data_IF_590947055979
#
_entry.id   IF_590947055979
#
_cell.length_a   1.000
_cell.length_b   1.000
_cell.length_c   1.000
_cell.angle_alpha   90.00
_cell.angle_beta   90.00
_cell.angle_gamma   90.00
#
_symmetry.space_group_name_H-M   'P 1'
#
loop_
_entity.id
_entity.type
_entity.pdbx_description
1 polymer ?
#
# COMPACT_ATOMS: atom_id res chain seq x y z
N UNK A 1 -22.55 9.89 -14.50
CA UNK A 1 -22.10 10.70 -16.32
C UNK A 1 -21.76 8.86 -16.36
N UNK A 2 -21.52 8.56 -17.72
CA UNK A 2 -20.78 7.54 -17.84
C UNK A 2 -19.82 7.08 -17.61
N UNK A 3 -19.01 6.30 -16.76
CA UNK A 3 -17.94 6.05 -16.15
C UNK A 3 -17.21 5.91 -17.69
N UNK A 4 -15.56 6.55 -17.52
CA UNK A 4 -14.52 7.06 -18.47
C UNK A 4 -14.12 5.10 -18.72
N UNK A 5 -13.98 5.13 -20.21
CA UNK A 5 -13.82 3.75 -20.72
C UNK A 5 -11.71 4.16 -21.35
N UNK A 6 -10.97 3.72 -20.16
CA UNK A 6 -9.75 3.78 -20.59
C UNK A 6 -9.25 2.59 -21.79
N UNK A 7 -8.83 3.26 -22.83
CA UNK A 7 -8.52 2.42 -23.99
C UNK A 7 -7.06 2.04 -24.22
N UNK A 8 -6.52 1.03 -24.29
CA UNK A 8 -5.31 0.21 -24.31
C UNK A 8 -4.83 -0.66 -25.17
N UNK A 9 -3.62 -0.59 -25.30
CA UNK A 9 -3.33 -1.63 -26.02
C UNK A 9 -1.82 -2.75 -25.25
N UNK A 10 -2.67 -4.08 -25.43
CA UNK A 10 -1.94 -4.96 -24.76
C UNK A 10 -0.91 -5.91 -25.41
N UNK A 11 -0.08 -5.99 -24.93
CA UNK A 11 1.17 -6.67 -26.38
C UNK A 11 2.13 -7.34 -26.08
N UNK A 12 3.35 -7.82 -26.33
CA UNK A 12 4.67 -8.94 -25.55
C UNK A 12 5.69 -8.66 -26.49
N UNK A 13 6.98 -8.27 -26.18
CA UNK A 13 7.65 -9.25 -27.30
C UNK A 13 8.38 -10.17 -27.14
N UNK A 14 9.41 -10.74 -27.97
CA UNK A 14 9.72 -11.81 -27.94
C UNK A 14 10.41 -13.01 -26.76
N UNK A 15 11.18 -11.66 -25.94
CA UNK A 15 11.53 -11.95 -24.74
C UNK A 15 10.56 -12.06 -23.38
N UNK A 16 9.37 -12.10 -24.15
CA UNK A 16 8.25 -11.76 -22.96
C UNK A 16 7.81 -10.79 -22.30
N UNK A 17 8.44 -9.82 -22.09
CA UNK A 17 7.97 -8.26 -21.91
C UNK A 17 6.76 -7.99 -22.03
N UNK A 18 5.64 -7.88 -20.97
CA UNK A 18 4.51 -7.34 -21.63
C UNK A 18 4.47 -6.17 -21.17
N UNK A 19 3.91 -5.20 -22.43
CA UNK A 19 4.13 -3.88 -22.30
C UNK A 19 2.34 -3.28 -22.55
N UNK A 20 1.92 -2.57 -22.24
CA UNK A 20 0.44 -1.87 -22.26
C UNK A 20 0.52 0.19 -22.87
N UNK A 21 -0.51 -0.14 -24.01
CA UNK A 21 -0.31 1.27 -24.21
C UNK A 21 -1.51 2.12 -23.94
N UNK A 22 -1.62 3.24 -23.35
CA UNK A 22 -3.06 4.14 -23.03
C UNK A 22 -2.98 5.84 -23.59
N UNK A 23 -3.29 5.70 -24.92
CA UNK A 23 -2.51 7.10 -25.57
C UNK A 23 -3.55 7.71 -24.59
N UNK A 24 -3.52 9.21 -24.26
CA UNK A 24 -4.29 10.43 -23.90
C UNK A 24 -3.63 11.61 -24.37
N UNK A 25 -4.45 12.42 -25.58
CA UNK A 25 -3.60 13.91 -25.76
C UNK A 25 -4.14 14.47 -25.37
N UNK A 26 -4.32 15.00 -24.16
CA UNK A 26 -5.58 15.70 -23.23
C UNK A 26 -3.98 16.67 -22.66
N UNK A 27 -3.36 16.37 -22.18
CA UNK A 27 -2.11 16.90 -21.47
C UNK A 27 -0.99 16.52 -22.38
N UNK A 28 -0.04 17.33 -22.63
CA UNK A 28 1.04 17.05 -23.27
C UNK A 28 2.29 16.19 -21.68
N UNK A 29 1.86 15.34 -21.55
CA UNK A 29 2.68 14.75 -20.22
C UNK A 29 2.36 13.46 -20.55
N UNK A 30 2.93 12.33 -19.78
CA UNK A 30 3.49 11.08 -19.84
C UNK A 30 3.46 10.39 -18.63
N UNK A 31 2.81 9.13 -18.29
CA UNK A 31 3.66 8.32 -17.19
C UNK A 31 4.26 6.88 -17.96
N UNK A 32 5.19 6.71 -17.06
CA UNK A 32 5.99 5.47 -17.20
C UNK A 32 5.94 4.49 -16.20
N UNK A 33 5.34 3.21 -15.95
CA UNK A 33 5.10 2.39 -15.28
C UNK A 33 5.47 1.20 -15.39
N UNK A 34 7.06 0.70 -14.61
CA UNK A 34 7.06 -1.12 -14.85
C UNK A 34 7.26 -1.75 -13.45
N UNK A 35 6.59 -2.72 -13.73
CA UNK A 35 5.95 -3.63 -12.53
C UNK A 35 6.76 -4.85 -12.77
N UNK A 36 7.31 -5.12 -11.28
CA UNK A 36 7.84 -6.45 -11.82
C UNK A 36 7.13 -7.63 -10.74
N UNK A 37 6.90 -8.50 -10.76
CA UNK A 37 5.87 -9.54 -9.87
C UNK A 37 6.93 -9.88 -9.00
N UNK A 38 7.76 -9.52 -8.00
CA UNK A 38 8.53 -9.59 -7.10
C UNK A 38 8.37 -8.39 -5.63
N UNK A 39 8.31 -9.03 -4.86
CA UNK A 39 7.72 -8.02 -3.42
C UNK A 39 8.40 -8.94 -2.10
N UNK A 40 8.16 -8.43 -1.10
CA UNK A 40 8.78 -9.17 0.07
C UNK A 40 7.88 -11.11 0.09
N UNK A 41 7.27 -11.14 0.03
CA UNK A 41 6.75 -12.46 -0.02
C UNK A 41 7.84 -13.46 -1.06
N UNK A 42 8.40 -13.14 -2.00
CA UNK A 42 9.93 -13.91 -2.37
C UNK A 42 10.90 -13.71 -1.67
N UNK A 43 10.86 -13.21 -0.68
CA UNK A 43 12.49 -13.62 -0.13
C UNK A 43 12.42 -14.80 0.49
N UNK A 44 13.48 -15.40 1.02
CA UNK A 44 14.10 -17.02 1.48
C UNK A 44 14.15 -16.61 2.98
N UNK A 45 13.77 -17.28 4.21
CA UNK A 45 13.88 -17.15 5.39
C UNK A 45 15.27 -17.04 5.49
N UNK A 46 15.29 -16.11 6.83
CA UNK A 46 16.73 -15.45 6.70
C UNK A 46 17.40 -14.22 5.43
N UNK A 47 16.16 -13.80 4.99
CA UNK A 47 17.18 -12.55 4.05
C UNK A 47 15.81 -11.72 3.86
N UNK A 48 15.30 -11.73 4.70
CA UNK A 48 13.83 -10.29 4.91
C UNK A 48 14.43 -8.79 4.84
N UNK A 49 13.96 -7.98 4.00
CA UNK A 49 14.24 -6.67 3.63
C UNK A 49 14.89 -6.43 1.76
N UNK A 50 14.87 -7.83 1.67
CA UNK A 50 16.23 -7.84 0.47
C UNK A 50 15.21 -7.29 -1.00
N UNK A 51 13.72 -7.20 -1.07
CA UNK A 51 12.80 -6.93 -2.51
C UNK A 51 13.05 -5.30 -2.29
N UNK A 52 12.93 -4.52 -0.85
CA UNK A 52 13.29 -3.44 -0.36
C UNK A 52 14.24 -2.72 -0.68
N UNK A 53 15.58 -3.48 0.01
CA UNK A 53 16.92 -2.98 -0.10
C UNK A 53 17.03 -3.31 -1.80
N UNK A 54 16.62 -3.76 -2.59
CA UNK A 54 16.54 -4.19 -4.30
C UNK A 54 15.94 -2.63 -4.74
N UNK A 55 14.95 -2.62 -4.64
CA UNK A 55 14.89 -0.80 -4.49
C UNK A 55 15.63 0.22 -4.76
N UNK A 56 16.15 0.04 -3.39
CA UNK A 56 17.30 0.73 -3.07
C UNK A 56 18.51 1.16 -4.40
N UNK A 57 18.97 -0.52 -4.53
CA UNK A 57 20.00 -0.62 -5.24
C UNK A 57 19.34 0.05 -6.40
N UNK A 58 18.63 -0.74 -7.35
CA UNK A 58 17.88 0.03 -8.39
C UNK A 58 18.32 1.69 -9.14
N UNK A 59 18.52 2.48 -7.91
CA UNK A 59 19.30 4.03 -8.57
C UNK A 59 20.36 4.15 -7.90
N UNK A 60 21.18 3.24 -8.08
CA UNK A 60 22.58 2.99 -7.59
C UNK A 60 23.49 3.26 -8.85
N UNK A 61 22.77 3.52 -10.09
CA UNK A 61 23.51 3.19 -11.52
C UNK A 61 23.34 2.09 -12.25
N UNK A 62 23.93 1.50 -13.23
CA UNK A 62 23.85 1.18 -14.64
C UNK A 62 25.00 1.11 -15.45
N UNK A 63 25.08 0.26 -16.40
CA UNK A 63 26.61 0.61 -17.19
C UNK A 63 26.44 2.10 -18.07
N UNK A 64 25.35 2.54 -18.23
CA UNK A 64 25.48 3.65 -18.71
C UNK A 64 25.43 5.30 -18.34
N UNK A 65 24.46 4.75 -16.76
CA UNK A 65 24.09 5.54 -16.19
C UNK A 65 25.15 5.61 -14.85
N UNK A 66 25.26 6.71 -14.29
CA UNK A 66 26.13 7.16 -13.12
C UNK A 66 24.78 6.86 -11.69
N UNK A 67 25.59 6.50 -10.40
CA UNK A 67 24.84 6.67 -9.14
C UNK A 67 23.98 7.79 -9.10
N UNK A 68 22.91 7.97 -8.42
CA UNK A 68 22.06 8.50 -8.73
C UNK A 68 21.36 9.53 -9.89
N UNK A 69 22.22 9.10 -10.63
CA UNK A 69 22.07 10.22 -12.25
C UNK A 69 20.83 9.68 -12.78
N UNK A 70 20.31 8.64 -12.67
CA UNK A 70 18.61 8.96 -13.49
C UNK A 70 17.66 9.11 -12.74
N UNK A 71 17.65 9.54 -11.46
CA UNK A 71 16.81 10.48 -10.87
C UNK A 71 17.21 11.93 -11.03
N UNK A 72 18.54 12.44 -11.34
CA UNK A 72 18.94 13.97 -11.86
C UNK A 72 18.45 14.15 -13.79
N UNK A 73 18.39 12.69 -14.01
CA UNK A 73 17.98 13.17 -15.71
C UNK A 73 16.63 13.17 -15.69
N UNK A 74 15.65 12.35 -14.57
CA UNK A 74 14.50 12.54 -14.92
C UNK A 74 13.91 13.75 -14.50
N UNK A 75 14.77 14.21 -13.24
CA UNK A 75 14.22 15.76 -12.54
C UNK A 75 14.67 17.01 -13.43
N UNK A 76 15.72 16.82 -14.83
CA UNK A 76 16.28 17.59 -15.56
C UNK A 76 15.23 17.77 -16.52
N UNK A 77 14.56 16.47 -16.91
CA UNK A 77 13.47 16.65 -18.10
C UNK A 77 12.59 17.65 -17.35
N UNK A 78 12.48 17.91 -16.12
CA UNK A 78 11.32 18.59 -15.63
C UNK A 78 9.90 17.30 -15.08
N UNK A 79 10.17 15.81 -15.06
CA UNK A 79 9.82 14.85 -14.33
C UNK A 79 9.92 14.89 -12.71
N UNK A 80 9.05 13.99 -12.48
CA UNK A 80 9.21 13.56 -10.82
C UNK A 80 9.49 11.30 -11.52
N UNK A 81 9.71 10.72 -10.36
CA UNK A 81 9.77 9.80 -10.25
C UNK A 81 10.14 8.87 -9.17
N UNK A 82 9.54 7.64 -8.80
CA UNK A 82 9.62 7.04 -7.55
C UNK A 82 10.09 5.05 -7.95
N UNK A 83 10.07 4.97 -6.46
CA UNK A 83 9.99 3.31 -6.43
C UNK A 83 8.94 3.05 -5.35
N UNK A 84 8.04 1.93 -5.21
CA UNK A 84 7.73 1.37 -4.61
C UNK A 84 7.72 -0.40 -4.06
N UNK A 85 8.10 -0.69 -2.87
CA UNK A 85 8.17 -2.59 -2.72
C UNK A 85 6.96 -2.80 -1.79
N UNK A 86 5.95 -3.60 -2.26
CA UNK A 86 5.19 -3.75 -1.46
C UNK A 86 5.55 -5.87 -0.84
N UNK A 87 4.03 -6.12 -0.54
CA UNK A 87 4.40 -7.92 -0.40
C UNK A 87 4.51 -8.77 -1.56
N UNK A 88 3.45 -8.22 -2.42
CA UNK A 88 3.19 -9.01 -3.51
C UNK A 88 4.21 -8.70 -5.20
N UNK A 89 4.51 -7.34 -4.90
CA UNK A 89 5.55 -6.54 -6.15
C UNK A 89 6.39 -5.60 -6.26
N UNK A 90 7.32 -5.34 -6.24
CA UNK A 90 8.05 -3.69 -6.66
C UNK A 90 7.87 -3.29 -8.13
N UNK A 91 7.75 -1.61 -7.70
CA UNK A 91 7.35 -1.21 -9.76
C UNK A 91 8.20 -0.01 -9.11
N UNK A 92 8.58 0.63 -10.40
CA UNK A 92 9.44 1.64 -10.61
C UNK A 92 8.56 2.72 -11.33
N UNK A 93 8.52 4.34 -11.59
CA UNK A 93 7.66 4.45 -12.22
C UNK A 93 7.70 6.14 -12.47
N UNK A 94 7.79 7.04 -13.54
CA UNK A 94 8.08 8.43 -13.81
C UNK A 94 7.23 9.14 -14.68
N UNK A 95 6.85 10.25 -14.25
CA UNK A 95 5.83 10.82 -15.21
C UNK A 95 6.91 11.96 -15.41
N UNK A 96 6.77 12.86 -16.82
CA UNK A 96 7.24 13.34 -17.18
C UNK A 96 6.52 13.89 -18.56
N UNK A 97 7.19 15.32 -19.00
CA UNK A 97 6.43 16.19 -20.32
C UNK A 97 6.66 15.03 -21.36
N UNK A 98 5.65 14.97 -22.65
CA UNK A 98 6.00 13.67 -23.60
C UNK A 98 7.09 13.85 -24.51
N UNK A 99 7.30 14.63 -24.53
CA UNK A 99 8.56 14.94 -25.38
C UNK A 99 9.89 14.30 -25.05
N UNK A 100 9.97 13.66 -23.55
CA UNK A 100 10.94 13.18 -22.90
C UNK A 100 11.09 11.33 -22.78
N UNK A 101 9.96 11.10 -23.17
CA UNK A 101 8.87 9.74 -23.38
C UNK A 101 10.23 8.78 -23.39
N UNK A 102 11.05 8.86 -24.65
CA UNK A 102 11.81 8.13 -24.86
C UNK A 102 12.99 8.06 -24.03
N UNK A 103 13.61 9.39 -23.37
CA UNK A 103 14.80 8.76 -22.21
C UNK A 103 14.06 7.90 -20.94
N UNK A 104 13.29 8.09 -20.51
CA UNK A 104 12.50 7.04 -19.65
C UNK A 104 12.20 5.73 -19.93
N UNK A 105 11.60 5.49 -21.15
CA UNK A 105 12.34 4.70 -21.77
C UNK A 105 13.19 3.84 -21.94
N UNK A 106 14.02 4.06 -22.42
CA UNK A 106 15.94 4.12 -22.22
C UNK A 106 16.69 3.83 -21.03
N UNK A 107 16.44 4.83 -19.81
CA UNK A 107 16.81 4.70 -18.77
C UNK A 107 15.91 3.33 -18.02
N UNK A 108 14.86 2.98 -18.19
CA UNK A 108 14.43 1.62 -17.38
C UNK A 108 15.26 0.22 -18.09
N UNK A 109 14.80 0.68 -19.67
CA UNK A 109 15.68 -0.64 -19.70
C UNK A 109 17.03 -0.90 -20.22
N UNK A 110 18.12 0.31 -19.58
CA UNK A 110 19.57 0.07 -19.42
C UNK A 110 19.52 -0.03 -17.82
N UNK A 111 18.47 -0.04 -16.60
CA UNK A 111 18.68 -0.22 -15.65
C UNK A 111 18.30 -1.88 -15.75
N UNK A 112 17.25 -2.53 -16.23
CA UNK A 112 17.05 -3.96 -16.55
C UNK A 112 18.03 -4.49 -17.10
N UNK A 113 18.35 -4.11 -18.16
CA UNK A 113 19.67 -4.73 -18.72
C UNK A 113 20.82 -4.51 -18.26
N UNK A 114 21.41 -3.70 -17.57
CA UNK A 114 23.01 -3.69 -17.24
C UNK A 114 23.26 -3.17 -15.54
N UNK A 115 22.23 -3.57 -14.27
CA UNK A 115 22.55 -2.86 -13.33
C UNK A 115 23.41 -3.57 -13.14
N UNK A 116 23.62 -4.81 -13.00
CA UNK A 116 24.62 -5.71 -12.18
C UNK A 116 26.36 -5.41 -12.83
N UNK A 117 26.59 -4.71 -13.35
CA UNK A 117 27.97 -3.98 -14.16
C UNK A 117 28.07 -2.77 -13.30
N UNK A 118 27.21 -1.93 -12.67
CA UNK A 118 27.68 -0.93 -11.69
C UNK A 118 27.61 -1.28 -10.42
N UNK A 119 27.19 -2.56 -10.23
CA UNK A 119 27.17 -3.09 -8.57
C UNK A 119 28.22 -3.18 -8.14
N UNK A 120 28.40 -2.27 -7.10
CA UNK A 120 29.49 -2.34 -6.01
C UNK A 120 29.36 -3.10 -4.41
N UNK A 121 30.22 -3.36 -3.81
CA UNK A 121 30.32 -3.28 -2.58
C UNK A 121 30.11 -2.41 -1.60
N UNK A 122 30.47 -1.45 -2.17
CA UNK A 122 30.51 0.22 -1.78
C UNK A 122 28.57 0.68 -1.76
N UNK A 123 28.34 0.27 -2.79
CA UNK A 123 26.86 0.62 -3.23
C UNK A 123 26.17 -0.05 -2.42
N UNK A 124 26.20 -1.57 -2.25
CA UNK A 124 25.64 -2.45 -0.94
C UNK A 124 25.50 -2.12 0.69
N UNK A 125 26.87 -1.55 0.60
CA UNK A 125 27.34 -0.90 2.05
C UNK A 125 26.36 0.29 2.26
N UNK A 126 26.34 1.13 1.39
CA UNK A 126 25.58 2.20 1.75
C UNK A 126 24.32 1.78 1.55
N UNK A 127 23.54 1.31 0.81
CA UNK A 127 22.32 1.14 1.02
C UNK A 127 22.08 0.16 1.93
N UNK A 128 22.58 -1.06 2.80
CA UNK A 128 22.12 -1.29 3.91
C UNK A 128 22.03 -0.33 4.79
N UNK A 129 22.75 0.38 4.93
CA UNK A 129 22.36 1.92 5.99
C UNK A 129 21.49 2.60 5.42
N UNK A 130 21.04 3.07 4.39
CA UNK A 130 20.32 3.96 4.10
C UNK A 130 18.80 2.98 4.95
N UNK A 131 18.59 1.80 4.10
CA UNK A 131 17.39 1.00 5.02
C UNK A 131 17.38 1.22 6.35
N UNK A 132 18.26 0.47 6.88
CA UNK A 132 18.53 0.67 8.22
C UNK A 132 18.45 1.58 8.76
N UNK A 133 18.69 2.97 8.25
CA UNK A 133 18.03 4.13 8.68
C UNK A 133 16.84 4.59 8.39
N UNK A 134 16.61 4.22 7.70
CA UNK A 134 15.05 4.23 7.11
C UNK A 134 13.77 2.75 7.89
N UNK A 135 14.70 2.00 8.58
CA UNK A 135 13.95 1.16 9.72
C UNK A 135 13.25 2.08 10.57
N UNK A 136 14.55 2.60 11.31
CA UNK A 136 14.88 3.35 12.83
C UNK A 136 13.86 4.49 12.61
N UNK A 137 13.96 5.26 11.77
CA UNK A 137 13.33 6.61 11.39
C UNK A 137 11.73 6.23 11.27
N UNK A 138 11.22 5.31 10.24
CA UNK A 138 9.89 4.85 9.78
C UNK A 138 8.93 3.82 10.97
N UNK A 139 9.95 3.06 11.66
CA UNK A 139 9.15 2.16 12.70
C UNK A 139 9.82 2.47 13.90
N UNK A 140 10.78 1.95 14.14
CA UNK A 140 11.48 1.95 15.45
C UNK A 140 11.34 3.20 16.50
N UNK A 141 11.43 4.75 15.85
CA UNK A 141 11.73 5.77 16.59
C UNK A 141 10.32 6.42 16.41
N UNK A 142 9.43 5.90 15.59
CA UNK A 142 8.25 6.64 15.54
C UNK A 142 7.01 6.32 16.27
N UNK A 143 6.05 6.79 16.87
CA UNK A 143 5.14 6.85 18.04
C UNK A 143 4.51 5.79 17.08
N UNK A 144 3.83 4.63 17.73
CA UNK A 144 3.38 3.51 17.52
C UNK A 144 3.62 2.89 16.04
N UNK A 145 4.98 3.49 15.40
CA UNK A 145 5.45 2.45 14.16
C UNK A 145 5.55 1.04 14.15
N UNK A 146 5.65 0.56 14.96
CA UNK A 146 5.82 -1.07 15.24
C UNK A 146 4.40 -2.15 14.91
N UNK A 147 3.35 -1.28 14.71
CA UNK A 147 1.76 -1.55 14.83
C UNK A 147 2.09 -3.13 13.89
N UNK A 148 1.97 -2.58 12.61
CA UNK A 148 1.71 -3.12 11.02
C UNK A 148 2.83 -4.92 11.33
N UNK A 149 4.37 -4.35 11.72
CA UNK A 149 4.96 -5.41 11.90
C UNK A 149 3.95 -6.92 13.07
N UNK A 150 3.87 -5.96 14.16
CA UNK A 150 3.40 -6.92 15.18
C UNK A 150 1.72 -7.52 14.40
N UNK A 151 0.95 -6.70 13.54
CA UNK A 151 -0.16 -7.24 13.10
C UNK A 151 0.41 -8.49 12.24
N UNK A 152 1.03 -8.70 10.98
CA UNK A 152 1.70 -9.15 10.66
C UNK A 152 2.12 -10.78 11.39
N UNK A 153 2.68 -10.17 12.18
CA UNK A 153 3.20 -11.36 13.05
C UNK A 153 2.54 -12.22 13.29
N UNK A 154 1.59 -11.45 13.89
CA UNK A 154 0.08 -12.23 14.98
C UNK A 154 -1.27 -12.73 13.62
N UNK A 155 -1.42 -12.46 12.78
CA UNK A 155 -2.40 -12.85 11.46
C UNK A 155 -1.55 -13.75 10.37
N UNK A 156 -0.06 -14.25 10.56
CA UNK A 156 0.39 -14.61 9.66
C UNK A 156 1.36 -15.61 10.28
N UNK A 157 1.19 -17.15 10.06
CA UNK A 157 2.22 -18.05 10.43
C UNK A 157 3.44 -17.35 10.19
N UNK A 158 4.49 -18.09 11.38
CA UNK A 158 6.00 -17.84 10.91
C UNK A 158 6.52 -18.24 9.43
N UNK A 159 6.29 -19.23 9.02
CA UNK A 159 6.63 -20.34 7.81
C UNK A 159 5.89 -19.51 6.39
N UNK A 160 4.80 -18.62 7.04
CA UNK A 160 4.28 -18.10 5.69
C UNK A 160 4.65 -16.48 4.89
N UNK A 161 5.05 -16.06 3.95
CA UNK A 161 6.06 -15.33 3.50
C UNK A 161 4.99 -13.71 4.03
N UNK A 162 3.93 -13.50 4.08
CA UNK A 162 3.67 -12.11 5.08
C UNK A 162 3.82 -12.31 6.06
N UNK A 163 4.52 -13.09 6.74
CA UNK A 163 4.72 -12.77 8.38
C UNK A 163 5.35 -11.63 9.14
N UNK A 164 6.42 -11.42 7.52
CA UNK A 164 7.18 -10.29 8.15
C UNK A 164 6.75 -8.84 6.95
N UNK A 165 7.60 -8.00 7.95
CA UNK A 165 6.90 -6.75 6.58
C UNK A 165 8.20 -6.49 5.66
N UNK A 166 7.50 -5.55 5.09
CA UNK A 166 8.43 -5.58 3.57
C UNK A 166 10.24 -4.69 3.95
N UNK A 167 10.06 -4.01 5.18
CA UNK A 167 11.14 -2.94 5.74
C UNK A 167 12.02 -4.63 6.31
N UNK A 168 11.86 -5.48 6.23
CA UNK A 168 12.38 -7.07 7.09
C UNK A 168 13.15 -6.85 8.57
N UNK A 169 14.35 -7.71 8.21
CA UNK A 169 15.30 -7.74 9.99
C UNK A 169 16.16 -6.78 9.60
N UNK A 170 16.76 -6.29 10.01
CA UNK A 170 18.45 -5.58 10.68
C UNK A 170 19.25 -6.62 10.25
N UNK A 171 19.31 -7.58 10.72
CA UNK A 171 20.18 -8.76 11.36
C UNK A 171 20.15 -9.54 9.88
N UNK A 172 19.04 -9.80 8.77
CA UNK A 172 18.74 -10.44 8.02
C UNK A 172 20.07 -9.39 6.59
N UNK A 173 19.01 -7.60 6.79
CA UNK A 173 20.02 -6.72 5.81
C UNK A 173 21.59 -7.34 6.10
N UNK A 174 21.58 -6.99 7.03
CA UNK A 174 23.70 -6.86 7.56
C UNK A 174 24.17 -8.09 7.13
N UNK A 175 23.45 -9.01 7.10
CA UNK A 175 23.89 -10.64 6.39
C UNK A 175 23.83 -10.32 4.83
N UNK A 176 23.07 -9.74 4.23
CA UNK A 176 22.99 -9.44 2.70
C UNK A 176 24.53 -9.49 2.23
N UNK A 177 25.25 -10.74 1.10
CA UNK A 177 25.91 -10.18 0.50
C UNK A 177 25.68 -10.10 -1.08
N UNK A 178 26.97 -9.21 -1.89
CA UNK A 178 26.81 -8.83 -2.98
C UNK A 178 26.48 -10.21 -3.83
N UNK A 179 26.66 -11.23 -3.92
CA UNK A 179 25.97 -12.59 -4.13
C UNK A 179 24.59 -12.51 -4.10
N UNK A 180 23.82 -12.68 -3.23
CA UNK A 180 22.68 -12.35 -2.92
C UNK A 180 22.18 -11.59 -3.63
N UNK A 181 22.29 -10.44 -3.71
CA UNK A 181 21.92 -9.02 -4.33
C UNK A 181 22.24 -9.47 -5.66
N UNK A 182 22.95 -9.80 -6.56
CA UNK A 182 23.01 -10.50 -7.45
C UNK A 182 22.48 -11.86 -7.93
N UNK A 183 21.96 -12.61 -7.35
CA UNK A 183 21.22 -13.74 -7.13
C UNK A 183 19.92 -13.46 -7.53
N UNK A 184 19.14 -12.33 -6.33
CA UNK A 184 17.84 -11.82 -6.41
C UNK A 184 17.84 -11.27 -7.89
N UNK A 185 18.17 -10.06 -8.11
CA UNK A 185 18.25 -9.26 -9.62
C UNK A 185 18.44 -10.72 -10.46
N UNK A 186 19.27 -11.27 -10.95
CA UNK A 186 18.95 -12.67 -11.87
C UNK A 186 17.90 -13.11 -12.19
N UNK A 187 17.32 -13.58 -11.11
CA UNK A 187 16.18 -14.31 -10.71
C UNK A 187 14.77 -13.32 -11.00
N UNK A 188 14.50 -12.26 -10.36
CA UNK A 188 13.14 -11.75 -10.62
C UNK A 188 13.06 -10.58 -11.34
N UNK A 189 14.24 -9.71 -11.91
CA UNK A 189 14.19 -8.81 -12.62
C UNK A 189 14.99 -9.12 -14.03
N UNK A 190 13.96 -9.60 -14.86
CA UNK A 190 13.76 -9.92 -15.94
C UNK A 190 12.70 -9.81 -16.88
N UNK A 191 12.37 -9.29 -17.88
CA UNK A 191 11.96 -8.86 -19.28
C UNK A 191 10.12 -9.45 -18.85
N UNK A 192 10.52 -11.27 -18.66
CA UNK A 192 9.47 -11.71 -18.59
C UNK A 192 8.49 -12.27 -17.54
N UNK A 193 9.12 -11.37 -16.53
CA UNK A 193 8.61 -10.82 -14.63
C UNK A 193 8.23 -9.79 -14.76
N UNK A 194 8.58 -9.21 -15.81
CA UNK A 194 7.89 -7.69 -16.23
C UNK A 194 6.69 -6.97 -17.04
N UNK A 195 5.51 -6.17 -16.30
CA UNK A 195 5.05 -5.39 -17.12
C UNK A 195 4.91 -4.02 -17.23
N UNK A 196 5.39 -3.55 -18.29
CA UNK A 196 5.87 -2.06 -18.65
C UNK A 196 4.32 -1.45 -19.20
N UNK A 197 4.03 -0.53 -18.53
CA UNK A 197 3.11 0.33 -19.11
C UNK A 197 3.06 2.08 -19.47
N UNK A 198 2.84 2.54 -20.42
CA UNK A 198 2.57 4.02 -20.70
C UNK A 198 2.10 4.42 -20.86
N UNK A 199 1.08 5.78 -20.61
CA UNK A 199 0.07 6.00 -20.29
C UNK A 199 -0.03 8.04 -21.13
N UNK A 200 -0.88 8.40 -21.53
CA UNK A 200 -0.60 10.04 -21.76
C UNK A 200 -0.45 10.13 -23.26
N UNK A 201 0.30 11.37 -23.64
CA UNK A 201 0.39 11.99 -24.77
C UNK A 201 2.08 11.34 -25.78
N UNK A 202 1.49 10.24 -27.11
CA UNK A 202 2.24 9.65 -27.57
C UNK A 202 1.83 9.15 -28.59
N UNK A 203 2.47 8.67 -29.28
CA UNK A 203 2.17 7.52 -30.60
C UNK A 203 2.50 6.41 -30.79
N UNK A 204 1.48 5.31 -30.49
CA UNK A 204 1.84 4.31 -30.59
C UNK A 204 2.65 3.34 -31.02
N UNK A 205 2.97 3.71 -32.45
CA UNK A 205 3.84 2.45 -33.31
C UNK A 205 5.26 3.31 -32.75
N UNK A 206 5.50 4.27 -32.33
CA UNK A 206 7.09 5.35 -32.27
C UNK A 206 7.03 4.42 -30.94
N UNK A 207 6.20 4.43 -29.92
CA UNK A 207 6.68 3.77 -28.55
C UNK A 207 7.02 2.65 -28.71
N UNK A 208 6.37 1.76 -29.81
CA UNK A 208 6.75 0.17 -29.50
C UNK A 208 7.73 0.53 -30.67
N UNK A 209 8.22 1.30 -31.20
CA UNK A 209 9.99 1.13 -32.02
C UNK A 209 10.81 1.43 -31.32
N UNK A 210 10.06 2.09 -29.64
CA UNK A 210 11.61 2.30 -28.73
C UNK A 210 11.64 1.25 -27.61
N UNK A 211 10.36 0.27 -27.56
CA UNK A 211 9.79 -0.42 -26.50
C UNK A 211 10.87 -1.82 -27.05
N UNK A 212 10.66 -2.32 -28.29
CA UNK A 212 11.62 -3.53 -29.14
C UNK A 212 12.76 -2.67 -29.26
N UNK A 213 13.36 -1.77 -29.94
CA UNK A 213 14.64 -0.99 -29.55
C UNK A 213 15.47 -1.42 -28.61
N UNK A 214 15.02 -0.91 -27.33
CA UNK A 214 15.67 -0.96 -25.83
C UNK A 214 15.36 -2.49 -25.36
N UNK A 215 14.55 -2.67 -25.33
CA UNK A 215 13.76 -4.03 -24.16
C UNK A 215 13.94 -4.92 -25.20
N UNK A 216 14.31 -5.33 -25.99
CA UNK A 216 14.08 -6.15 -27.22
C UNK A 216 15.27 -7.16 -27.25
N UNK A 217 16.38 -6.90 -26.89
CA UNK A 217 17.54 -7.29 -26.66
C UNK A 217 17.96 -8.36 -25.23
N UNK A 218 17.13 -7.72 -24.22
CA UNK A 218 17.42 -8.13 -22.62
C UNK A 218 16.84 -9.32 -22.60
N UNK A 219 17.39 -10.29 -22.01
CA UNK A 219 17.39 -11.51 -22.12
C UNK A 219 16.11 -12.21 -21.13
N UNK A 220 15.07 -13.49 -21.49
CA UNK A 220 14.46 -13.62 -20.65
C UNK A 220 14.79 -14.48 -19.25
N UNK A 221 14.43 -14.60 -18.17
CA UNK A 221 15.08 -15.46 -17.27
C UNK A 221 14.01 -16.87 -17.52
N UNK A 222 13.93 -17.94 -17.25
CA UNK A 222 12.87 -19.39 -17.71
C UNK A 222 13.04 -20.13 -16.31
N UNK A 223 13.61 -19.43 -15.30
CA UNK A 223 13.99 -20.16 -14.10
C UNK A 223 12.99 -19.77 -13.09
N UNK A 224 12.58 -18.31 -13.02
CA UNK A 224 11.96 -17.89 -11.92
C UNK A 224 11.03 -19.04 -11.08
N UNK A 225 11.10 -19.03 -9.84
CA UNK A 225 11.18 -19.42 -8.88
C UNK A 225 9.01 -19.68 -8.23
N UNK A 226 8.23 -20.31 -8.88
CA UNK A 226 6.77 -20.54 -8.73
C UNK A 226 6.98 -20.52 -7.35
N UNK A 227 6.19 -19.71 -6.39
CA UNK A 227 5.57 -19.46 -5.43
C UNK A 227 4.70 -20.92 -4.77
N UNK A 228 5.01 -21.59 -3.99
CA UNK A 228 4.02 -22.37 -3.44
C UNK A 228 2.41 -22.21 -2.77
N UNK A 229 1.94 -22.93 -2.29
CA UNK A 229 0.70 -22.71 -1.82
C UNK A 229 0.65 -22.10 -0.32
N UNK A 230 -0.18 -20.59 -0.81
CA UNK A 230 0.15 -19.83 0.23
C UNK A 230 -1.48 -19.20 0.91
N UNK A 231 -1.98 -20.37 0.74
CA UNK A 231 -3.48 -20.56 1.20
C UNK A 231 -3.48 -20.32 2.84
N UNK A 232 -3.93 -19.77 3.61
CA UNK A 232 -4.39 -20.23 4.40
C UNK A 232 -6.32 -19.65 4.97
N UNK A 233 -6.48 -20.68 6.80
CA UNK A 233 -7.90 -20.62 6.76
C UNK A 233 -8.47 -19.23 6.98
N UNK A 234 -9.30 -18.56 6.58
CA UNK A 234 -10.45 -17.70 6.75
C UNK A 234 -10.48 -17.21 8.00
N UNK A 235 -9.94 -17.51 8.93
CA UNK A 235 -9.76 -17.14 10.53
C UNK A 235 -8.38 -17.89 11.29
N UNK A 236 -8.40 -16.58 12.33
CA UNK A 236 -7.02 -17.27 13.12
C UNK A 236 -7.45 -18.83 13.92
N UNK A 237 -8.42 -18.37 14.19
CA UNK A 237 -8.92 -19.94 15.26
C UNK A 237 -8.40 -19.10 16.22
N UNK A 238 -8.48 -17.90 17.08
CA UNK A 238 -8.29 -17.97 18.37
C UNK A 238 -8.25 -16.05 18.37
N UNK A 239 -8.56 -15.69 19.26
CA UNK A 239 -8.11 -13.86 19.44
C UNK A 239 -6.90 -14.21 20.02
N UNK A 240 -5.72 -12.87 19.15
CA UNK A 240 -4.59 -13.16 19.97
C UNK A 240 -4.69 -11.27 20.40
N UNK A 241 -3.54 -11.24 21.34
CA UNK A 241 -3.56 -9.71 22.51
C UNK A 241 -1.33 -9.80 22.40
N UNK A 242 -1.81 -8.72 22.53
CA UNK A 242 -0.42 -8.00 22.81
C UNK A 242 -0.22 -6.56 23.45
N UNK A 243 0.22 -6.74 24.46
CA UNK A 243 0.59 -4.67 24.97
C UNK A 243 2.02 -4.44 24.89
N UNK A 244 2.21 -3.27 24.22
CA UNK A 244 3.27 -2.92 24.10
C UNK A 244 3.46 -1.55 24.64
N UNK A 245 4.45 -1.42 25.54
CA UNK A 245 5.14 -0.21 25.88
C UNK A 245 5.32 0.94 24.99
N UNK A 246 5.49 1.56 25.25
CA UNK A 246 6.52 2.81 23.90
C UNK A 246 6.30 4.19 24.17
N UNK A 247 7.37 4.71 23.57
CA UNK A 247 6.82 6.55 23.87
C UNK A 247 6.09 7.28 22.88
N UNK A 248 5.17 7.04 23.23
CA UNK A 248 3.70 7.30 22.54
C UNK A 248 2.58 8.59 23.61
N UNK A 249 2.22 9.42 22.95
CA UNK A 249 1.63 10.42 23.27
C UNK A 249 0.20 10.02 23.86
N UNK A 250 -0.20 8.75 23.81
CA UNK A 250 -1.84 8.25 23.96
C UNK A 250 -1.76 7.01 24.22
N UNK A 251 -2.86 6.15 25.12
CA UNK A 251 -3.19 4.58 24.66
C UNK A 251 -3.69 5.01 23.19
N UNK A 252 -3.05 3.97 22.36
CA UNK A 252 -4.10 3.57 21.45
C UNK A 252 -3.99 1.90 21.09
N UNK A 253 -5.17 1.38 20.71
CA UNK A 253 -5.83 0.08 19.92
C UNK A 253 -6.15 0.04 18.89
N UNK A 254 -5.09 -1.08 18.80
CA UNK A 254 -5.20 -1.57 17.17
C UNK A 254 -6.03 -3.25 16.77
N UNK A 255 -6.55 -2.99 15.93
CA UNK A 255 -7.12 -4.06 15.97
C UNK A 255 -6.82 -4.83 14.43
N UNK A 256 -6.48 -6.22 14.09
CA UNK A 256 -6.16 -6.70 12.94
C UNK A 256 -7.15 -7.89 12.81
N UNK A 257 -7.45 -8.12 11.18
CA UNK A 257 -8.12 -9.37 10.93
C UNK A 257 -7.75 -10.09 9.66
N UNK A 258 -7.39 -11.18 9.34
CA UNK A 258 -7.54 -11.72 8.29
C UNK A 258 -8.56 -11.35 7.56
N UNK A 259 -8.71 -10.85 6.22
CA UNK A 259 -9.22 -10.77 4.88
C UNK A 259 -9.57 -11.65 3.89
N UNK A 260 -10.43 -11.42 2.89
CA UNK A 260 -10.80 -11.92 1.68
C UNK A 260 -9.31 -11.73 0.67
N UNK A 261 -8.99 -12.69 -0.14
CA UNK A 261 -7.79 -11.88 -0.69
C UNK A 261 -8.21 -11.07 -1.66
N UNK A 262 -7.16 -9.80 -2.34
CA UNK A 262 -7.66 -8.88 -3.31
C UNK A 262 -8.00 -9.67 -4.46
N UNK A 263 -8.76 -9.14 -4.73
CA UNK A 263 -9.51 -10.08 -6.23
C UNK A 263 -10.69 -11.11 -5.94
N UNK A 264 -11.30 -11.64 -4.76
CA UNK A 264 -12.33 -11.86 -4.22
C UNK A 264 -13.48 -11.06 -4.46
N UNK A 265 -14.41 -11.24 -4.75
CA UNK A 265 -16.08 -10.24 -4.79
C UNK A 265 -16.00 -9.95 -3.19
N UNK A 266 -15.67 -10.77 -2.21
CA UNK A 266 -16.06 -10.05 -0.92
C UNK A 266 -14.67 -9.31 -0.33
N UNK A 267 -13.63 -9.09 -1.22
CA UNK A 267 -12.99 -7.77 -0.98
C UNK A 267 -13.62 -6.31 -0.93
N UNK A 268 -14.39 -6.08 -2.10
CA UNK A 268 -14.91 -5.04 -2.24
C UNK A 268 -16.51 -4.77 -1.35
N UNK A 269 -16.91 -5.84 -1.34
CA UNK A 269 -17.56 -5.39 0.24
C UNK A 269 -16.83 -5.51 1.31
N UNK A 270 -16.12 -5.80 1.55
CA UNK A 270 -15.57 -5.58 2.89
C UNK A 270 -15.04 -3.90 3.03
N UNK A 271 -14.30 -3.66 1.78
CA UNK A 271 -13.69 -2.29 1.95
C UNK A 271 -15.22 -0.82 1.90
N UNK A 272 -16.17 -1.29 1.13
CA UNK A 272 -17.07 -0.44 1.70
C UNK A 272 -17.91 -0.71 3.34
N UNK A 273 -17.83 -2.24 3.87
CA UNK A 273 -17.77 -1.77 5.31
C UNK A 273 -16.86 -1.20 6.22
N UNK A 274 -15.58 -0.78 5.44
CA UNK A 274 -14.45 -0.01 6.18
C UNK A 274 -14.34 1.58 5.97
N UNK A 275 -15.61 1.40 4.69
CA UNK A 275 -15.99 2.94 4.52
C UNK A 275 -17.33 3.13 5.47
N UNK A 276 -17.90 2.62 5.17
CA UNK A 276 -19.59 2.89 6.85
C UNK A 276 -19.17 3.13 7.87
N UNK A 277 -18.12 2.23 7.80
CA UNK A 277 -17.39 2.36 9.85
C UNK A 277 -16.61 3.32 9.77
N UNK A 278 -15.91 3.38 8.91
CA UNK A 278 -14.66 4.75 9.47
C UNK A 278 -14.44 5.77 8.68
N UNK A 279 -14.66 6.39 7.68
CA UNK A 279 -14.58 6.80 6.22
C UNK A 279 -15.10 8.32 7.15
N UNK A 280 -14.52 8.83 6.92
CA UNK A 280 -14.73 10.67 7.44
C UNK A 280 -15.82 10.48 8.86
N UNK A 281 -16.04 11.64 9.30
CA UNK A 281 -17.23 12.11 10.04
C UNK A 281 -18.56 11.81 10.36
N UNK A 282 -19.19 11.12 8.88
CA UNK A 282 -20.58 10.41 8.83
C UNK A 282 -20.26 9.18 9.25
N UNK A 283 -19.42 8.68 9.28
CA UNK A 283 -18.90 6.82 9.80
C UNK A 283 -19.38 6.29 11.15
N UNK A 284 -19.40 5.57 11.09
CA UNK A 284 -20.35 4.77 12.33
C UNK A 284 -19.54 5.16 13.52
N UNK A 285 -18.39 4.16 13.72
CA UNK A 285 -17.31 4.71 14.57
C UNK A 285 -17.12 5.79 14.91
N UNK A 286 -16.94 7.38 13.84
CA UNK A 286 -16.41 8.29 14.45
C UNK A 286 -17.38 9.48 14.80
N UNK A 287 -18.73 9.10 14.70
CA UNK A 287 -20.03 9.02 15.42
C UNK A 287 -20.21 8.65 16.67
N UNK A 288 -19.90 7.72 17.05
CA UNK A 288 -20.10 7.10 18.59
C UNK A 288 -19.11 7.50 19.01
N UNK A 289 -17.97 6.79 18.68
CA UNK A 289 -16.20 7.21 19.41
C UNK A 289 -16.27 8.30 19.84
N UNK A 290 -15.87 9.14 18.70
CA UNK A 290 -15.55 10.82 18.82
C UNK A 290 -16.39 11.55 19.19
N UNK A 291 -17.25 11.64 18.42
CA UNK A 291 -18.64 12.85 18.32
C UNK A 291 -19.41 12.69 19.68
N UNK A 292 -20.26 11.55 19.87
CA UNK A 292 -21.05 11.31 21.11
C UNK A 292 -20.94 10.47 22.29
N UNK A 293 -19.61 9.69 22.58
CA UNK A 293 -19.36 9.06 23.36
C UNK A 293 -17.76 9.65 24.38
N UNK A 294 -17.04 10.47 23.63
CA UNK A 294 -15.98 10.89 23.14
C UNK A 294 -14.54 10.50 24.17
N UNK A 295 -14.76 9.06 23.34
CA UNK A 295 -13.65 7.98 24.18
C UNK A 295 -12.72 8.58 23.79
N UNK A 296 -12.52 8.19 21.70
CA UNK A 296 -11.75 8.41 21.10
C UNK A 296 -11.41 9.73 20.47
N UNK A 297 -10.11 10.02 20.12
CA UNK A 297 -9.42 11.54 19.53
C UNK A 297 -9.91 11.32 17.69
N UNK A 298 -9.35 9.74 17.63
CA UNK A 298 -9.62 9.21 15.94
C UNK A 298 -9.93 7.70 16.10
N UNK A 299 -10.43 7.53 15.07
CA UNK A 299 -10.47 6.49 14.49
C UNK A 299 -10.22 5.40 13.25
N UNK A 300 -9.85 4.65 12.69
CA UNK A 300 -9.29 4.08 11.22
C UNK A 300 -9.79 2.68 11.63
N UNK A 301 -10.33 2.58 9.95
CA UNK A 301 -10.45 1.12 9.52
C UNK A 301 -10.20 1.29 8.09
N UNK A 302 -9.08 -0.09 7.52
CA UNK A 302 -8.97 -0.19 6.22
C UNK A 302 -8.56 -1.48 6.03
N UNK A 303 -8.70 -1.78 4.80
CA UNK A 303 -8.06 -3.17 4.14
C UNK A 303 -7.32 -3.40 3.37
N UNK A 304 -5.77 -4.26 3.21
CA UNK A 304 -4.65 -3.86 3.01
C UNK A 304 -4.51 -5.09 2.17
N UNK A 305 -4.86 -5.52 0.79
CA UNK A 305 -5.10 -6.31 -0.27
C UNK A 305 -3.78 -6.60 -0.53
N UNK A 306 -4.04 -8.15 -0.23
CA UNK A 306 -2.73 -9.05 -0.53
C UNK A 306 -3.32 -10.36 -1.94
N UNK A 307 -2.56 -10.69 -2.70
CA UNK A 307 -3.24 -11.98 -3.46
C UNK A 307 -2.69 -13.23 -3.11
N UNK A 308 -1.93 -13.30 -2.31
CA UNK A 308 -1.88 -14.52 -1.29
C UNK A 308 -2.32 -14.90 -0.33
N UNK A 309 -2.99 -15.90 -0.04
CA UNK A 309 -3.48 -16.51 1.96
C UNK A 309 -4.98 -15.69 2.05
N UNK A 310 -3.98 -14.33 2.61
CA UNK A 310 -5.15 -13.38 3.11
C UNK A 310 -4.81 -12.39 3.18
N UNK A 311 -5.44 -11.29 2.71
CA UNK A 311 -5.72 -9.90 3.19
C UNK A 311 -5.89 -9.46 4.17
N UNK A 312 -5.38 -7.82 4.72
CA UNK A 312 -5.65 -7.70 6.24
C UNK A 312 -6.39 -6.15 6.48
N UNK A 313 -7.49 -6.96 6.95
CA UNK A 313 -8.22 -5.64 7.57
C UNK A 313 -7.63 -5.37 8.89
N UNK A 314 -7.49 -3.91 8.68
CA UNK A 314 -6.40 -2.83 10.08
C UNK A 314 -7.25 -1.86 11.14
N UNK A 315 -7.72 -1.94 11.83
CA UNK A 315 -7.91 -0.68 12.14
C UNK A 315 -7.88 0.22 13.38
N UNK A 316 -7.92 1.36 14.34
CA UNK A 316 -7.15 2.07 15.33
C UNK A 316 -8.41 2.37 16.19
N UNK A 317 -8.22 2.97 17.55
CA UNK A 317 -8.38 4.09 18.31
C UNK A 317 -7.84 4.21 19.03
N UNK A 318 -7.35 5.90 18.89
CA UNK A 318 -6.63 6.66 19.97
C UNK A 318 -7.67 7.35 21.15
N UNK A 319 -7.16 6.49 22.43
CA UNK A 319 -8.17 6.91 23.51
C UNK A 319 -7.79 8.31 23.75
N UNK A 320 -8.86 9.37 24.30
CA UNK A 320 -9.00 10.55 24.81
C UNK A 320 -8.42 10.22 26.29
N UNK A 321 -7.13 11.02 26.84
CA UNK A 321 -7.17 11.37 28.34
C UNK A 321 -8.01 10.99 29.05
N UNK A 322 -7.55 9.84 30.61
CA UNK A 322 -8.50 9.72 31.24
C UNK A 322 -9.58 8.74 30.25
N UNK A 323 -9.42 8.27 29.14
CA UNK A 323 -10.77 6.92 28.91
C UNK A 323 -10.48 5.39 29.62
N UNK A 324 -10.97 4.91 29.68
CA UNK A 324 -10.90 4.01 30.13
C UNK A 324 -10.88 2.75 29.11
N UNK A 325 -9.54 2.18 28.43
CA UNK A 325 -9.41 1.28 27.51
C UNK A 325 -10.37 0.25 26.93
N UNK A 326 -10.63 -0.60 28.33
CA UNK A 326 -11.59 -1.32 27.92
C UNK A 326 -12.94 -1.10 27.59
N UNK A 327 -13.64 0.36 27.72
CA UNK A 327 -14.71 0.97 27.69
C UNK A 327 -14.41 1.42 25.96
N UNK A 328 -13.52 1.97 26.03
CA UNK A 328 -12.93 1.83 24.74
C UNK A 328 -13.12 0.96 23.55
N UNK A 329 -12.21 -0.13 23.99
CA UNK A 329 -12.43 -1.44 22.82
C UNK A 329 -13.54 -2.25 22.88
N UNK A 330 -14.55 -2.09 23.98
CA UNK A 330 -15.68 -3.01 24.04
C UNK A 330 -16.53 -2.00 22.80
N UNK A 331 -17.01 -0.31 22.96
CA UNK A 331 -17.95 0.47 22.14
C UNK A 331 -17.08 0.05 20.43
N UNK A 332 -15.50 -0.25 20.33
CA UNK A 332 -15.09 -0.15 18.66
C UNK A 332 -15.55 -1.55 18.10
N UNK A 333 -15.28 -2.55 19.56
CA UNK A 333 -16.08 -4.40 18.95
C UNK A 333 -16.93 -4.02 18.81
N UNK A 334 -18.24 -3.27 19.50
CA UNK A 334 -19.90 -3.69 19.13
C UNK A 334 -20.54 -2.83 18.19
N UNK A 335 -19.35 -2.06 17.12
CA UNK A 335 -19.64 -1.31 16.11
C UNK A 335 -19.46 -2.23 14.76
N UNK A 336 -17.97 -3.23 15.12
CA UNK A 336 -17.65 -4.25 13.86
C UNK A 336 -18.37 -5.11 14.23
N UNK A 337 -19.31 -5.87 15.19
CA UNK A 337 -20.30 -7.06 15.54
C UNK A 337 -21.92 -6.44 14.73
N UNK A 338 -22.13 -5.38 14.98
CA UNK A 338 -23.29 -4.46 14.81
C UNK A 338 -23.75 -4.64 13.18
N UNK A 339 -22.54 -4.22 12.03
CA UNK A 339 -22.45 -4.04 11.28
C UNK A 339 -22.70 -5.45 10.08
N UNK A 340 -22.42 -6.66 10.78
CA UNK A 340 -22.55 -7.78 10.68
C UNK A 340 -23.92 -8.56 11.16
N UNK A 341 -24.28 -7.92 12.09
CA UNK A 341 -25.85 -8.23 12.30
C UNK A 341 -26.94 -7.61 11.64
N UNK A 342 -26.53 -5.99 11.69
CA UNK A 342 -28.08 -5.35 11.51
C UNK A 342 -27.43 -4.94 9.85
N UNK A 343 -28.85 -4.63 9.25
CA UNK A 343 -29.02 -4.20 7.75
C UNK A 343 -28.11 -2.57 7.63
N UNK A 344 -27.26 -2.54 6.60
CA UNK A 344 -27.02 -1.58 6.34
C UNK A 344 -27.93 -0.63 5.51
N UNK A 345 -27.68 0.71 6.50
CA UNK A 345 -28.97 1.29 5.10
C UNK A 345 -28.98 1.97 3.86
N UNK A 346 -29.46 2.24 3.21
CA UNK A 346 -29.77 2.71 1.97
C UNK A 346 -28.51 4.18 1.76
N UNK A 347 -28.81 4.95 2.91
CA UNK A 347 -27.92 6.01 2.87
C UNK A 347 -26.50 5.97 3.53
N UNK A 348 -26.39 4.93 3.99
CA UNK A 348 -24.71 4.40 4.43
C UNK A 348 -24.11 3.65 3.33
N UNK A 349 -24.81 2.97 2.55
CA UNK A 349 -24.71 2.28 1.39
C UNK A 349 -24.52 3.30 0.20
N UNK A 350 -25.41 4.20 0.06
CA UNK A 350 -25.25 5.31 -1.02
C UNK A 350 -23.79 6.39 -0.67
N UNK A 351 -23.64 6.50 1.06
CA UNK A 351 -22.17 7.54 0.99
C UNK A 351 -21.23 6.33 0.98
N UNK A 352 -21.14 5.50 0.85
CA UNK A 352 -19.73 4.86 0.59
C UNK A 352 -19.54 4.15 -0.53
N UNK A 353 -20.28 4.09 -1.38
CA UNK A 353 -20.49 3.96 -3.03
C UNK A 353 -19.88 5.26 -3.92
N UNK A 354 -20.70 6.85 -3.31
CA UNK A 354 -20.18 8.16 -3.65
C UNK A 354 -18.41 8.29 -3.09
N UNK A 355 -18.29 7.51 -2.09
CA UNK A 355 -16.50 8.14 -1.42
C UNK A 355 -15.73 6.88 -2.75
N UNK A 356 -15.88 5.73 -2.92
CA UNK A 356 -15.36 5.03 -3.83
C UNK A 356 -15.69 5.19 -5.43
N UNK A 357 -16.78 5.78 -6.05
CA UNK A 357 -16.71 6.45 -7.14
C UNK A 357 -15.91 7.89 -7.22
N UNK A 358 -15.80 8.53 -6.21
CA UNK A 358 -14.75 9.70 -6.22
C UNK A 358 -13.19 9.62 -6.09
N UNK A 359 -13.36 8.38 -5.16
CA UNK A 359 -11.28 7.61 -5.20
C UNK A 359 -11.37 7.18 -6.56
N UNK A 360 -12.18 6.41 -7.08
CA UNK A 360 -11.91 5.47 -8.82
C UNK A 360 -11.73 6.64 -9.76
N UNK A 361 -12.29 7.58 -9.54
CA UNK A 361 -13.06 8.87 -10.68
C UNK A 361 -11.67 9.43 -10.81
N UNK A 362 -11.57 10.02 -9.49
CA UNK A 362 -10.18 10.81 -9.20
C UNK A 362 -8.98 10.20 -9.60
N UNK A 363 -8.72 8.94 -9.40
CA UNK A 363 -7.21 8.27 -9.97
C UNK A 363 -7.32 8.27 -11.48
N UNK A 364 -8.53 7.80 -12.72
CA UNK A 364 -8.78 7.62 -13.57
C UNK A 364 -8.10 9.24 -14.68
N UNK A 365 -8.46 10.00 -13.58
CA UNK A 365 -7.88 11.33 -14.07
C UNK A 365 -6.69 11.39 -14.46
N UNK A 366 -5.34 11.05 -13.15
CA UNK A 366 -4.40 11.08 -13.86
C UNK A 366 -3.31 10.59 -14.58
N UNK A 367 -2.48 10.31 -15.11
CA UNK A 367 -1.71 9.25 -16.01
C UNK A 367 -1.10 8.03 -15.38
N UNK A 368 0.03 8.96 -14.30
CA UNK A 368 0.24 8.04 -13.31
C UNK A 368 -0.49 7.41 -12.39
N UNK A 369 -1.99 6.98 -12.01
CA UNK A 369 -2.48 6.50 -11.44
C UNK A 369 -3.24 5.48 -12.41
N UNK A 370 -3.40 5.77 -13.42
CA UNK A 370 -3.92 4.67 -14.89
C UNK A 370 -2.88 3.61 -15.34
N UNK A 371 -1.68 4.31 -15.03
CA UNK A 371 -0.07 3.50 -15.58
C UNK A 371 -0.18 2.51 -14.53
N UNK A 372 -0.40 2.77 -13.18
CA UNK A 372 -0.02 1.99 -11.81
C UNK A 372 -1.30 0.85 -12.00
N UNK A 373 -2.54 1.39 -12.03
CA UNK A 373 -3.96 0.20 -11.76
C UNK A 373 -4.07 -0.56 -13.31
N UNK A 374 -3.33 -0.02 -14.84
CA UNK A 374 -3.12 -1.24 -15.62
C UNK A 374 -1.81 -2.27 -15.35
N UNK A 375 -1.00 -1.94 -14.74
CA UNK A 375 0.36 -2.80 -13.94
C UNK A 375 -0.07 -3.54 -12.99
N UNK A 376 -0.98 -2.97 -12.27
CA UNK A 376 -1.21 -3.64 -11.43
C UNK A 376 -2.16 -5.11 -11.82
N UNK A 377 -3.36 -4.49 -12.47
CA UNK A 377 -4.43 -5.48 -12.93
C UNK A 377 -3.86 -6.71 -13.88
N UNK A 378 -2.18 -6.32 -14.87
CA UNK A 378 -2.01 -6.77 -15.35
C UNK A 378 -0.94 -7.65 -14.55
N UNK A 379 -0.27 -7.38 -13.85
CA UNK A 379 0.75 -8.20 -13.01
C UNK A 379 -0.28 -9.06 -11.62
N UNK A 380 -1.03 -8.54 -11.83
CA UNK A 380 -1.53 -9.50 -10.16
C UNK A 380 -2.90 -10.59 -11.01
N UNK A 381 -3.40 -10.18 -11.77
CA UNK A 381 -4.78 -10.76 -12.06
C UNK A 381 -4.74 -11.16 -13.40
N UNK A 382 -3.63 -10.75 -14.57
CA UNK A 382 -3.46 -10.94 -16.25
C UNK A 382 -4.92 -10.39 -17.19
N UNK A 383 -5.47 -9.54 -15.97
CA UNK A 383 -6.40 -8.50 -16.70
C UNK A 383 -6.26 -7.58 -16.69
N UNK A 384 -5.69 -6.47 -17.17
CA UNK A 384 -5.98 -5.02 -17.55
C UNK A 384 -7.27 -4.05 -17.61
N UNK A 385 -8.04 -5.11 -17.94
CA UNK A 385 -9.64 -4.63 -18.64
C UNK A 385 -10.07 -4.65 -16.86
N UNK A 386 -9.72 -5.07 -15.92
CA UNK A 386 -10.16 -4.73 -14.57
C UNK A 386 -10.35 -3.34 -14.19
N UNK A 387 -9.49 -2.30 -14.77
CA UNK A 387 -9.45 -0.92 -14.55
C UNK A 387 -10.95 -0.11 -14.66
N UNK A 388 -11.49 -1.09 -16.29
CA UNK A 388 -12.57 -0.31 -16.68
C UNK A 388 -14.06 -0.96 -16.33
N UNK A 389 -13.88 -1.82 -14.77
CA UNK A 389 -15.01 -3.13 -14.57
C UNK A 389 -15.17 -3.21 -12.83
N UNK A 390 -13.99 -2.57 -12.39
CA UNK A 390 -13.66 -2.21 -10.72
C UNK A 390 -14.84 -1.50 -10.19
N UNK A 391 -14.59 -0.19 -10.96
CA UNK A 391 -16.12 0.33 -10.26
C UNK A 391 -17.50 -0.37 -10.39
N UNK A 392 -17.83 -0.69 -11.21
CA UNK A 392 -19.15 -1.58 -11.56
C UNK A 392 -19.13 -2.86 -10.01
N UNK A 393 -17.98 -3.26 -10.39
CA UNK A 393 -18.01 -4.03 -8.90
C UNK A 393 -18.42 -3.94 -7.59
N UNK A 394 -17.71 -2.40 -7.11
CA UNK A 394 -18.14 -1.70 -6.19
C UNK A 394 -19.00 -1.14 -5.96
N UNK A 395 -20.22 -1.17 -6.98
CA UNK A 395 -21.63 -0.09 -7.31
C UNK A 395 -22.64 -1.61 -7.56
N UNK A 396 -21.87 -2.47 -7.77
CA UNK A 396 -23.09 -3.62 -7.73
C UNK A 396 -22.98 -4.50 -6.04
N UNK A 397 -21.92 -4.01 -5.18
CA UNK A 397 -22.66 -4.86 -3.79
C UNK A 397 -23.50 -4.10 -2.99
N UNK A 398 -24.03 -5.52 -2.69
CA UNK A 398 -25.32 -5.05 -2.09
C UNK A 398 -25.15 -5.13 -0.36
N UNK A 399 -26.18 -4.42 0.52
CA UNK A 399 -26.17 -4.37 2.04
C UNK A 399 -25.74 -5.34 2.57
N UNK A 400 -26.61 -6.69 2.07
CA UNK A 400 -26.34 -7.95 2.51
C UNK A 400 -25.35 -9.02 2.17
N UNK A 401 -24.42 -8.59 1.28
CA UNK A 401 -22.79 -8.80 1.07
C UNK A 401 -21.99 -8.26 2.22
N UNK A 402 -22.29 -6.77 2.29
CA UNK A 402 -21.58 -5.80 3.34
C UNK A 402 -22.01 -6.79 4.49
N UNK A 403 -22.95 -7.12 4.65
CA UNK A 403 -23.10 -7.85 6.18
C UNK A 403 -22.72 -9.12 6.33
N UNK A 404 -22.78 -10.15 5.57
CA UNK A 404 -22.78 -11.16 5.43
C UNK A 404 -20.76 -11.24 5.57
N UNK A 405 -19.58 -10.99 4.84
CA UNK A 405 -18.24 -10.47 5.09
C UNK A 405 -18.07 -9.67 5.62
N UNK A 406 -18.89 -8.91 6.79
CA UNK A 406 -18.11 -8.55 7.93
C UNK A 406 -18.47 -9.05 9.37
N UNK A 407 -19.87 -10.10 9.19
CA UNK A 407 -20.06 -11.71 10.26
C UNK A 407 -19.29 -12.43 9.92
N UNK A 408 -18.29 -12.54 8.85
CA UNK A 408 -17.73 -13.18 8.55
C UNK A 408 -16.12 -13.05 9.15
N UNK A 409 -15.90 -11.70 8.41
CA UNK A 409 -14.24 -11.06 9.43
C UNK A 409 -13.89 -10.64 10.71
N UNK A 410 -15.06 -9.58 10.84
CA UNK A 410 -14.89 -9.10 12.69
C UNK A 410 -15.23 -10.06 13.75
N UNK A 411 -15.26 -11.49 13.74
CA UNK A 411 -15.40 -12.27 14.92
C UNK A 411 -14.02 -12.62 15.42
N UNK A 412 -14.23 -12.64 17.31
CA UNK A 412 -13.31 -12.80 18.48
C UNK A 412 -12.35 -14.13 17.64
N UNK A 413 -12.83 -14.66 16.88
CA UNK A 413 -11.79 -15.81 16.67
C UNK A 413 -11.28 -15.64 15.60
N UNK A 414 -11.30 -13.89 14.83
CA UNK A 414 -10.50 -13.72 13.65
C UNK A 414 -9.66 -12.79 13.90
N UNK A 415 -9.32 -11.78 15.21
CA UNK A 415 -9.38 -10.74 15.64
C UNK A 415 -7.73 -10.78 16.83
N UNK A 416 -6.96 -9.66 16.07
CA UNK A 416 -5.73 -9.50 16.81
C UNK A 416 -5.67 -8.08 17.57
N UNK A 417 -5.47 -8.23 18.61
CA UNK A 417 -5.67 -6.79 19.54
C UNK A 417 -4.22 -6.15 20.32
N UNK A 418 -3.88 -5.50 19.27
CA UNK A 418 -2.57 -4.69 19.83
C UNK A 418 -2.79 -3.49 20.94
N UNK A 419 -2.39 -3.43 22.21
CA UNK A 419 -2.87 -2.49 23.35
C UNK A 419 -1.03 -1.23 23.49
N UNK A 420 -1.30 -0.80 22.58
CA UNK A 420 0.03 0.70 22.80
C UNK A 420 -0.44 1.71 24.08
N UNK A 421 0.94 1.60 25.63
CA UNK A 421 0.37 2.52 26.72
C UNK A 421 1.92 3.02 26.27
N UNK A 422 1.73 4.98 26.34
CA UNK A 422 2.38 5.43 26.78
C UNK A 422 3.60 4.65 27.88
N UNK A 423 4.99 4.87 27.81
CA UNK A 423 6.05 4.46 28.90
C UNK A 423 6.28 5.59 29.55
N UNK A 424 5.35 6.66 29.91
CA UNK A 424 4.97 7.74 31.05
C UNK A 424 3.40 8.18 31.40
N UNK A 425 2.87 7.87 32.55
CA UNK A 425 1.31 8.50 32.84
C UNK A 425 1.22 9.90 31.68
N UNK A 426 -0.04 9.74 30.96
CA UNK A 426 -0.11 10.83 30.59
C UNK A 426 -1.44 11.94 31.69
N UNK A 427 -0.39 13.21 31.59
CA UNK A 427 -0.50 14.34 32.78
C UNK A 427 -2.08 14.48 32.05
N UNK A 428 -2.82 14.31 32.72
CA UNK A 428 -4.48 15.32 32.19
C UNK A 428 -4.24 16.61 33.21
N UNK A 429 -3.88 17.14 32.05
CA UNK A 429 -3.62 18.97 32.36
C UNK A 429 -5.15 18.92 32.54
N UNK A 430 -5.50 19.64 34.30
CA UNK A 430 -7.12 20.01 34.19
C UNK A 430 -7.26 21.31 33.16
N UNK A 431 -8.13 21.16 32.54
CA UNK A 431 -9.03 22.51 32.06
C UNK A 431 -8.54 23.84 32.93
N UNK A 432 -7.77 24.80 32.56
CA UNK A 432 -7.75 26.19 33.33
C UNK A 432 -8.95 26.42 33.58
N UNK A 433 -8.74 26.75 35.10
CA UNK A 433 -10.26 26.99 35.89
C UNK A 433 -11.07 28.04 34.61
N UNK A 434 -11.90 28.24 34.78
CA UNK A 434 -13.22 29.27 34.17
C UNK A 434 -12.79 30.80 35.07
N UNK A 435 -11.70 31.24 34.56
CA UNK A 435 -11.79 32.83 35.21
C UNK A 435 -13.45 33.38 35.24
N UNK A 436 -13.83 33.47 36.48
CA UNK A 436 -15.10 34.13 36.43
C UNK A 436 -14.76 35.20 36.07
N UNK A 437 -15.52 35.82 35.00
CA UNK A 437 -15.54 37.41 34.66
C UNK A 437 -16.51 37.69 35.44
N UNK A 438 -16.01 38.42 36.53
CA UNK A 438 -17.00 39.41 37.47
C UNK A 438 -18.09 40.24 36.71
N UNK A 439 -18.95 40.40 36.84
CA UNK A 439 -19.64 41.30 36.17
C UNK A 439 -18.88 42.53 37.14
N UNK A 440 -18.69 43.58 36.50
CA UNK A 440 -18.49 44.82 36.82
C UNK A 440 -18.65 45.74 35.73
N UNK A 441 -20.08 46.08 35.66
CA UNK A 441 -20.96 47.28 35.25
C UNK A 441 -20.15 48.81 35.21
N UNK A 442 -19.23 49.11 34.84
CA UNK A 442 -19.30 50.72 34.76
C UNK A 442 -19.46 51.19 33.59
N UNK A 443 -20.76 51.75 33.23
CA UNK A 443 -20.97 52.64 31.98
C UNK A 443 -19.55 54.16 31.79
N UNK A 444 -18.94 54.17 31.38
CA UNK A 444 -18.94 55.81 30.84
C UNK A 444 -18.83 55.73 29.75
N UNK A 445 -19.82 57.13 29.80
CA UNK A 445 -19.91 57.48 28.75
C UNK A 445 -18.86 58.83 28.20
N UNK A 446 -18.21 59.32 27.08
CA UNK A 446 -18.07 60.72 26.34
C UNK A 446 -17.75 59.26 24.91
#
# INVERSE_FOLDING_TARGET
MPIPTVRFTDERLANGLRFILAEDHLVPVVAVNIWYDVGSKHEPPGKTGFAHLFEHIMFQGSAHVGKAEHIALIQSAGGTMNGTTWLDRTNYFETLPSHQLELALWLEADRMGTLLEALSQENLDNQREVVKNEKRWSYDNRPYGSWNEKLQAHLFPPEHPYHHPTIGSMDDLDRASLDDVRAFFETYYAPNNAVLVVVGDFESDRVRGWIERYFGGIPANPAIPALGDLSLPPVIGEERRETVVDRVPLPRLYFGFRAPVFGDPRFEALELAGHILAAGKGSRLHKRLVRRERLAQDVALFSLGFVGGASITAGWATARPGVDLARLEAAYEEELERIGREPVTDDELGRARALVETEELGALMRVEERADRLAMYATLFDDPDLINRQLDRYLAVTAEEIRRVAADVFRPDNRVVLTYLPERPVEVLEPPERIAVGESGEEVAA
#
